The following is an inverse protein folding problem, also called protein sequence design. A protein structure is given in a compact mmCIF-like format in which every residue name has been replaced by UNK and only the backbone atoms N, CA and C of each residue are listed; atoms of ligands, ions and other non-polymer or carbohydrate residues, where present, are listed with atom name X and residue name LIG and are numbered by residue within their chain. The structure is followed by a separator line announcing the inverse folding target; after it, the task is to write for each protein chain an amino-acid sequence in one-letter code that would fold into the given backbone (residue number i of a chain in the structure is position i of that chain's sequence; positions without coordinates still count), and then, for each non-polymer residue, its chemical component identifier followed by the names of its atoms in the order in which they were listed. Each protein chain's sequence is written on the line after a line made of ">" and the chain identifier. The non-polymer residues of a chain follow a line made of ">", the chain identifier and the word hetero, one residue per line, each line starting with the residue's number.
data_IF_032917977593
#
_entry.id   IF_032917977593
#
_cell.length_a   1.000
_cell.length_b   1.000
_cell.length_c   1.000
_cell.angle_alpha   90.00
_cell.angle_beta   90.00
_cell.angle_gamma   90.00
#
_symmetry.space_group_name_H-M   'P 1'
#
loop_
_entity.id
_entity.type
_entity.pdbx_description
1 polymer ?
#
# COMPACT_ATOMS: atom_id res chain seq x y z
N UNK A 1 -20.78 27.99 -5.97
CA UNK A 1 -19.14 27.16 -6.63
C UNK A 1 -17.87 27.74 -7.42
N UNK A 2 -18.57 28.71 -8.55
CA UNK A 2 -17.15 29.35 -9.03
C UNK A 2 -16.38 30.09 -8.67
N UNK A 3 -16.39 30.75 -7.66
CA UNK A 3 -15.70 31.80 -6.67
C UNK A 3 -14.37 30.77 -6.14
N UNK A 4 -15.16 29.61 -5.51
CA UNK A 4 -13.93 28.38 -4.93
C UNK A 4 -13.17 28.03 -5.67
N UNK A 5 -13.70 27.24 -6.57
CA UNK A 5 -12.88 27.21 -8.34
C UNK A 5 -11.85 27.96 -8.52
N UNK A 6 -12.43 28.95 -9.12
CA UNK A 6 -11.51 30.61 -9.37
C UNK A 6 -10.45 30.52 -7.95
N UNK A 7 -10.30 30.63 -6.49
CA UNK A 7 -9.56 30.16 -5.45
C UNK A 7 -8.41 29.22 -5.52
N UNK A 8 -9.19 28.18 -5.76
CA UNK A 8 -7.91 26.94 -6.02
C UNK A 8 -7.11 26.53 -7.20
N UNK A 9 -7.66 27.95 -8.62
CA UNK A 9 -7.29 27.64 -9.78
C UNK A 9 -5.92 28.37 -9.23
N UNK A 10 -6.21 29.47 -8.35
CA UNK A 10 -5.42 30.90 -8.55
C UNK A 10 -3.98 29.99 -7.42
N UNK A 11 -4.33 29.69 -6.44
CA UNK A 11 -3.19 28.93 -5.59
C UNK A 11 -2.11 27.96 -5.91
N UNK A 12 -2.45 27.63 -7.18
CA UNK A 12 -1.36 26.71 -7.79
C UNK A 12 -1.27 25.47 -7.52
N UNK A 13 -2.39 25.05 -6.26
CA UNK A 13 -2.77 23.81 -5.85
C UNK A 13 -3.14 22.66 -6.68
N UNK A 14 -3.59 23.21 -7.58
CA UNK A 14 -4.34 21.82 -9.21
C UNK A 14 -2.77 21.45 -9.92
N UNK A 15 -1.75 22.23 -10.06
CA UNK A 15 -0.74 22.36 -10.87
C UNK A 15 0.14 21.49 -10.01
N UNK A 16 0.29 21.56 -8.86
CA UNK A 16 1.20 20.93 -7.98
C UNK A 16 1.00 19.43 -7.60
N UNK A 17 1.89 18.59 -7.91
CA UNK A 17 2.16 17.19 -7.44
C UNK A 17 1.68 16.68 -5.98
N UNK A 18 1.15 17.23 -5.06
CA UNK A 18 0.77 17.44 -3.50
C UNK A 18 0.13 16.47 -3.50
N UNK A 19 -0.84 16.25 -4.67
CA UNK A 19 -1.92 15.21 -3.63
C UNK A 19 -1.36 13.91 -4.30
N UNK A 20 -0.26 13.69 -5.18
CA UNK A 20 0.68 12.27 -5.33
C UNK A 20 1.79 12.17 -4.35
N UNK A 21 2.69 13.36 -3.94
CA UNK A 21 3.32 13.15 -2.65
C UNK A 21 2.67 13.27 -1.28
N UNK A 22 1.50 13.45 -1.15
CA UNK A 22 0.44 13.27 0.14
C UNK A 22 0.43 11.69 0.30
N UNK A 23 -0.10 10.96 -0.72
CA UNK A 23 -0.65 9.54 -0.99
C UNK A 23 1.03 8.60 -0.64
N UNK A 24 2.32 9.37 -1.32
CA UNK A 24 3.39 8.54 -1.03
C UNK A 24 3.92 8.78 0.18
N UNK A 25 3.68 9.69 0.67
CA UNK A 25 4.20 10.36 2.04
C UNK A 25 3.37 9.04 3.33
N UNK A 26 2.11 9.62 3.30
CA UNK A 26 0.92 8.54 3.76
C UNK A 26 1.11 6.90 3.91
N UNK A 27 1.48 6.29 2.46
CA UNK A 27 1.82 4.92 2.66
C UNK A 27 3.43 4.49 3.19
N UNK A 28 4.16 5.45 3.30
CA UNK A 28 5.31 5.22 4.05
C UNK A 28 5.43 4.88 5.39
N UNK A 29 4.55 6.04 5.73
CA UNK A 29 4.01 6.46 7.82
C UNK A 29 2.91 5.02 7.46
N UNK A 30 2.26 4.85 7.02
CA UNK A 30 1.65 2.64 7.09
C UNK A 30 2.72 2.00 6.88
N UNK A 31 3.53 1.96 6.54
CA UNK A 31 4.57 1.28 6.06
C UNK A 31 5.17 0.69 7.21
N UNK A 32 6.00 2.15 7.38
CA UNK A 32 7.09 2.33 8.74
C UNK A 32 6.52 1.67 10.27
N UNK A 33 4.98 2.60 10.23
CA UNK A 33 4.36 2.19 11.49
C UNK A 33 4.01 0.83 11.69
N UNK A 34 2.99 0.15 10.66
CA UNK A 34 2.65 -1.16 10.60
C UNK A 34 3.85 -2.02 10.67
N UNK A 35 5.05 -2.26 9.96
CA UNK A 35 6.42 -2.72 10.29
C UNK A 35 6.96 -2.63 11.42
N UNK A 36 7.28 -1.85 12.01
CA UNK A 36 7.47 -1.68 13.52
C UNK A 36 6.83 -2.02 14.65
N UNK A 37 5.14 -2.34 14.56
CA UNK A 37 4.40 -2.94 15.17
C UNK A 37 4.83 -4.70 14.98
N UNK A 38 5.19 -5.28 14.38
CA UNK A 38 5.51 -7.05 14.01
C UNK A 38 7.06 -7.55 14.56
N UNK A 39 7.64 -5.79 15.02
CA UNK A 39 8.72 -6.70 16.15
C UNK A 39 8.06 -7.00 17.78
N UNK A 40 7.39 -6.79 17.93
CA UNK A 40 6.52 -7.09 19.48
C UNK A 40 5.91 -8.62 19.35
N UNK A 41 6.01 -9.54 20.31
CA UNK A 41 5.06 -10.55 20.55
C UNK A 41 4.01 -10.25 20.42
N UNK A 42 2.84 -9.33 21.22
CA UNK A 42 1.43 -9.08 21.14
C UNK A 42 1.33 -9.17 19.49
N UNK A 43 1.83 -8.34 18.59
CA UNK A 43 1.15 -8.55 17.33
C UNK A 43 1.59 -9.67 16.93
N UNK A 44 2.61 -10.69 16.97
CA UNK A 44 2.60 -11.88 16.78
C UNK A 44 1.17 -12.79 16.83
N UNK A 45 0.96 -12.48 18.14
CA UNK A 45 -0.51 -13.29 18.31
C UNK A 45 -1.80 -12.41 17.92
N UNK A 46 -1.92 -11.15 17.32
CA UNK A 46 -3.04 -10.51 17.23
C UNK A 46 -3.37 -10.90 15.47
N UNK A 47 -1.78 -11.30 14.73
CA UNK A 47 -1.83 -11.91 13.43
C UNK A 47 -2.37 -13.36 13.15
N UNK A 48 -2.48 -13.60 14.07
CA UNK A 48 -2.93 -15.39 14.42
C UNK A 48 -4.15 -15.67 13.08
N UNK A 49 -5.28 -14.64 13.35
CA UNK A 49 -6.59 -14.96 12.45
C UNK A 49 -6.88 -14.06 11.27
N UNK A 50 -5.68 -13.97 11.00
CA UNK A 50 -5.30 -13.09 9.46
C UNK A 50 -4.76 -14.51 9.20
N UNK A 51 -3.94 -14.32 9.22
CA UNK A 51 -2.30 -15.45 8.67
C UNK A 51 -2.91 -16.67 8.86
N UNK A 52 -4.23 -17.18 9.60
CA UNK A 52 -4.25 -18.72 9.46
C UNK A 52 -5.14 -18.98 8.76
N UNK A 53 -6.01 -17.83 7.98
CA UNK A 53 -7.49 -17.39 7.33
C UNK A 53 -7.10 -16.98 6.00
N UNK A 54 -5.85 -16.37 5.73
CA UNK A 54 -5.78 -15.70 4.60
C UNK A 54 -5.05 -16.61 3.50
N UNK A 55 -5.75 -16.43 2.29
CA UNK A 55 -5.90 -17.49 1.05
C UNK A 55 -4.32 -17.27 0.64
N UNK A 56 -3.72 -16.15 0.42
CA UNK A 56 -2.37 -15.86 0.15
C UNK A 56 -1.29 -15.91 0.70
N UNK A 57 -1.25 -16.34 2.13
CA UNK A 57 -0.42 -15.70 3.19
C UNK A 57 -0.47 -17.04 4.38
N UNK A 58 -1.19 -18.04 4.28
CA UNK A 58 -1.36 -18.86 5.41
C UNK A 58 -0.44 -20.07 5.34
N UNK A 59 0.49 -19.55 4.10
CA UNK A 59 2.04 -20.99 4.44
C UNK A 59 3.05 -20.05 4.76
N UNK A 60 3.33 -18.86 5.66
CA UNK A 60 3.66 -18.39 6.91
C UNK A 60 3.91 -18.79 7.78
N UNK A 61 2.92 -19.45 8.47
CA UNK A 61 3.42 -20.43 9.23
C UNK A 61 3.66 -21.89 9.55
N UNK A 62 3.71 -22.40 8.75
CA UNK A 62 4.29 -24.01 8.07
C UNK A 62 5.83 -23.50 8.18
N UNK A 63 6.10 -22.06 7.20
CA UNK A 63 7.62 -21.91 6.96
C UNK A 63 8.17 -21.15 8.17
N UNK A 64 7.74 -20.36 8.65
CA UNK A 64 8.44 -19.77 10.06
C UNK A 64 8.18 -19.75 11.20
N UNK A 65 6.82 -20.66 11.60
CA UNK A 65 6.29 -20.31 12.58
C UNK A 65 5.62 -18.84 12.89
N UNK A 66 4.87 -18.74 14.30
CA UNK A 66 4.50 -17.60 14.76
C UNK A 66 5.10 -16.39 14.30
N UNK A 67 6.27 -16.46 15.30
CA UNK A 67 6.80 -15.06 15.59
C UNK A 67 7.65 -14.77 14.14
N UNK A 68 8.21 -15.88 13.37
CA UNK A 68 9.09 -15.56 12.21
C UNK A 68 8.19 -15.12 11.01
N UNK A 69 7.15 -15.53 11.25
CA UNK A 69 5.80 -15.01 9.98
C UNK A 69 5.63 -13.63 10.61
N UNK A 70 5.58 -13.03 11.73
CA UNK A 70 5.58 -11.49 11.77
C UNK A 70 6.53 -11.00 11.35
N UNK A 71 7.65 -11.38 11.97
CA UNK A 71 9.03 -10.76 11.28
C UNK A 71 9.23 -10.79 9.71
N UNK A 72 8.93 -11.47 9.15
CA UNK A 72 9.08 -11.78 7.65
C UNK A 72 8.30 -10.52 7.35
N UNK A 73 7.18 -10.73 7.75
CA UNK A 73 6.18 -9.76 7.31
C UNK A 73 6.54 -7.78 7.91
N UNK A 74 7.32 -7.96 9.16
CA UNK A 74 7.83 -6.75 9.26
C UNK A 74 9.05 -6.09 8.55
N UNK A 75 9.74 -6.77 8.05
CA UNK A 75 11.06 -6.67 7.00
C UNK A 75 10.52 -6.18 5.94
N UNK A 76 9.63 -7.02 5.43
CA UNK A 76 8.96 -6.84 4.04
C UNK A 76 8.05 -5.54 3.69
N UNK A 77 7.56 -5.29 4.73
CA UNK A 77 6.61 -4.15 5.00
C UNK A 77 7.87 -2.66 5.31
N UNK A 78 9.13 -2.50 6.41
CA UNK A 78 9.97 -1.84 5.91
C UNK A 78 10.78 -1.93 4.42
N UNK A 79 11.07 -2.83 4.04
CA UNK A 79 11.66 -2.70 2.65
C UNK A 79 10.18 -1.82 1.55
N UNK A 80 9.54 -2.27 1.69
CA UNK A 80 8.27 -1.72 0.87
C UNK A 80 8.47 -0.12 1.16
N UNK A 81 8.15 0.19 2.14
CA UNK A 81 8.18 1.48 3.16
C UNK A 81 9.11 2.37 2.62
N UNK A 82 10.37 1.72 2.80
CA UNK A 82 11.62 2.20 2.04
C UNK A 82 11.64 2.83 0.57
N UNK A 83 11.50 1.57 -0.16
CA UNK A 83 11.35 1.63 -1.68
C UNK A 83 10.22 2.76 -2.06
N UNK A 84 8.93 2.84 -1.20
CA UNK A 84 8.35 3.84 -1.49
C UNK A 84 8.85 5.81 -0.84
N UNK A 85 9.50 5.35 -0.44
CA UNK A 85 10.43 6.87 0.34
C UNK A 85 11.22 6.62 -0.09
N UNK A 86 12.30 6.16 -1.17
CA UNK A 86 13.38 6.78 -2.08
C UNK A 86 12.46 6.65 -3.34
N UNK A 87 11.29 6.47 -3.64
CA UNK A 87 10.62 6.65 -4.67
C UNK A 87 9.96 8.39 -5.08
N UNK A 88 10.40 9.41 -3.81
CA UNK A 88 10.49 10.69 -4.01
C UNK A 88 11.61 11.26 -4.97
N UNK A 89 12.90 10.20 -5.00
CA UNK A 89 13.65 11.03 -5.64
C UNK A 89 13.97 10.19 -7.09
N UNK A 90 14.02 8.50 -6.99
CA UNK A 90 13.76 7.50 -8.00
C UNK A 90 12.28 6.92 -8.08
N UNK A 91 12.13 7.46 -9.36
CA UNK A 91 10.40 6.63 -9.61
C UNK A 91 10.78 5.12 -10.04
N UNK A 92 12.17 4.56 -10.36
CA UNK A 92 12.34 3.38 -10.55
C UNK A 92 11.74 2.30 -8.98
N UNK A 93 12.89 3.27 -8.35
CA UNK A 93 12.60 2.34 -6.58
C UNK A 93 10.80 2.27 -6.43
N UNK A 94 10.57 3.79 -6.23
CA UNK A 94 9.09 4.16 -5.73
C UNK A 94 7.79 2.67 -6.89
N UNK A 95 8.58 2.69 -7.77
CA UNK A 95 7.63 1.60 -8.60
C UNK A 95 7.79 0.27 -8.06
N UNK A 96 9.04 -0.04 -7.69
CA UNK A 96 9.38 -1.46 -6.80
C UNK A 96 8.69 -1.53 -5.35
N UNK A 97 8.61 -0.20 -4.61
CA UNK A 97 8.00 -0.33 -3.58
C UNK A 97 6.19 -0.03 -3.62
N UNK A 98 5.66 0.54 -5.05
CA UNK A 98 4.61 0.36 -5.09
C UNK A 98 3.99 -1.13 -5.81
N UNK A 99 4.57 -1.72 -6.37
CA UNK A 99 4.47 -3.31 -6.57
C UNK A 99 4.41 -3.81 -5.25
N UNK A 100 5.05 -4.11 -4.37
CA UNK A 100 5.52 -5.21 -2.92
C UNK A 100 4.35 -4.30 -2.39
N UNK A 101 3.85 -3.15 -2.25
CA UNK A 101 2.57 -2.19 -1.40
C UNK A 101 1.18 -3.11 -2.08
N UNK A 102 1.41 -3.15 -3.40
CA UNK A 102 0.38 -3.70 -4.13
C UNK A 102 -0.48 -5.16 -3.87
N UNK A 103 1.19 -6.24 -3.59
CA UNK A 103 0.99 -6.95 -3.54
C UNK A 103 0.43 -7.21 -2.28
N UNK A 104 1.04 -6.70 -0.73
CA UNK A 104 0.59 -6.62 0.54
C UNK A 104 -0.90 -6.28 0.90
N UNK A 105 -1.95 -5.39 0.22
CA UNK A 105 -2.81 -4.57 0.72
C UNK A 105 -4.20 -5.92 -0.67
N UNK A 106 -3.25 -6.29 -1.46
CA UNK A 106 -4.18 -7.47 -2.27
C UNK A 106 -4.33 -8.91 -0.95
N UNK A 107 -3.11 -8.97 -0.50
CA UNK A 107 -3.03 -10.01 0.43
C UNK A 107 -4.04 -10.32 1.51
N UNK A 108 -4.09 -8.61 2.06
CA UNK A 108 -5.03 -8.22 2.82
C UNK A 108 -6.65 -8.36 2.97
N UNK A 109 -6.82 -7.84 1.81
CA UNK A 109 -8.08 -7.71 1.19
C UNK A 109 -8.94 -8.86 0.79
N UNK A 110 -8.31 -9.88 0.15
CA UNK A 110 -8.08 -10.99 -0.11
C UNK A 110 -8.41 -12.16 1.09
N UNK A 111 -8.40 -11.66 2.00
CA UNK A 111 -8.12 -12.47 3.75
C UNK A 111 -9.75 -11.82 4.03
N UNK A 112 -10.61 -10.55 3.52
CA UNK A 112 -12.03 -10.25 4.85
C UNK A 112 -13.14 -11.26 4.42
N UNK A 113 -13.45 -11.98 3.12
CA UNK A 113 -14.87 -13.58 3.17
C UNK A 113 -14.41 -14.81 3.96
N UNK A 114 -12.67 -14.78 4.72
CA UNK A 114 -12.78 -15.73 5.48
C UNK A 114 -12.48 -15.56 6.78
N UNK A 115 -12.31 -14.42 7.49
CA UNK A 115 -11.79 -13.82 8.34
C UNK A 115 -13.60 -14.57 9.54
N UNK A 116 -12.63 -15.35 10.60
CA UNK A 116 -13.53 -15.56 11.68
C UNK A 116 -13.92 -15.07 12.33
N UNK A 117 -15.54 -14.51 12.24
CA UNK A 117 -16.57 -14.29 13.17
C UNK A 117 -16.51 -12.61 12.36
N UNK A 118 -16.33 -12.58 11.02
CA UNK A 118 -16.23 -11.34 10.88
C UNK A 118 -17.57 -10.63 9.92
N UNK A 119 -18.76 -11.39 10.34
CA UNK A 119 -19.87 -10.74 10.12
C UNK A 119 -20.67 -11.17 11.07
N UNK A 120 -22.04 -10.07 11.34
CA UNK A 120 -22.71 -10.37 12.37
C UNK A 120 -23.36 -11.76 12.48
N UNK A 121 -23.82 -12.30 13.43
CA UNK A 121 -24.06 -13.39 13.55
C UNK A 121 -25.87 -13.38 13.64
N UNK A 122 -26.23 -12.38 13.69
CA UNK A 122 -28.25 -12.34 13.29
C UNK A 122 -28.39 -11.48 12.34
N UNK A 123 -27.65 -10.60 11.85
CA UNK A 123 -27.98 -9.66 10.17
C UNK A 123 -27.01 -10.20 9.06
N UNK A 124 -26.10 -11.00 9.47
CA UNK A 124 -25.31 -11.62 8.54
C UNK A 124 -24.63 -10.54 7.19
N UNK A 125 -24.07 -10.79 6.28
CA UNK A 125 -23.56 -10.28 5.85
C UNK A 125 -24.62 -8.78 4.93
N UNK A 126 -24.19 -7.57 4.30
CA UNK A 126 -22.60 -7.24 4.95
C UNK A 126 -22.38 -6.55 5.97
N UNK A 127 -22.82 -7.03 6.90
CA UNK A 127 -23.03 -6.15 8.82
C UNK A 127 -21.62 -7.09 9.24
N UNK A 128 -20.97 -5.60 9.47
CA UNK A 128 -19.49 -6.07 9.37
C UNK A 128 -19.42 -6.47 11.07
N UNK A 129 -18.60 -7.27 11.46
CA UNK A 129 -18.05 -7.63 12.81
C UNK A 129 -16.83 -7.89 13.00
N UNK A 130 -16.25 -7.83 14.24
CA UNK A 130 -14.80 -8.61 14.56
C UNK A 130 -13.70 -7.59 13.97
N UNK A 131 -12.80 -8.44 13.40
CA UNK A 131 -11.58 -7.50 12.66
C UNK A 131 -11.98 -7.37 11.19
N UNK A 132 -13.16 -7.16 10.50
CA UNK A 132 -13.64 -6.94 8.88
C UNK A 132 -13.30 -5.92 8.81
N UNK A 133 -14.07 -4.65 10.04
CA UNK A 133 -14.01 -3.19 9.71
C UNK A 133 -13.01 -2.69 9.24
N UNK A 134 -11.48 -3.10 10.78
CA UNK A 134 -10.35 -3.09 10.15
C UNK A 134 -9.39 -3.08 8.69
N UNK A 135 -10.00 -4.34 8.17
CA UNK A 135 -9.65 -4.48 7.23
C UNK A 135 -10.49 -3.44 5.58
N UNK A 136 -11.29 -3.39 6.03
CA UNK A 136 -11.89 -2.44 4.64
C UNK A 136 -11.43 -1.09 4.24
N UNK A 137 -10.47 -1.11 5.17
CA UNK A 137 -9.54 0.20 5.04
C UNK A 137 -8.12 -0.13 3.72
N UNK A 138 -8.42 -1.26 3.91
CA UNK A 138 -7.07 -2.04 3.05
C UNK A 138 -7.31 -1.84 1.18
N UNK A 139 -8.73 -1.57 1.31
CA UNK A 139 -9.52 -1.10 -0.32
C UNK A 139 -8.81 0.24 -0.66
N UNK A 140 -8.72 1.24 -0.14
CA UNK A 140 -8.33 2.28 0.02
C UNK A 140 -6.65 2.22 -0.22
N UNK A 141 -6.21 1.50 0.70
CA UNK A 141 -4.78 1.58 0.62
C UNK A 141 -4.30 0.83 -0.59
N UNK A 142 -4.89 -0.17 -1.25
CA UNK A 142 -4.48 -0.83 -2.41
C UNK A 142 -4.79 -0.20 -3.54
N UNK A 143 -5.88 0.79 -3.44
CA UNK A 143 -5.85 1.94 -4.95
C UNK A 143 -5.34 3.03 -4.57
N UNK A 144 -4.49 3.42 -3.48
CA UNK A 144 -3.39 4.05 -3.39
C UNK A 144 -2.47 3.48 -3.74
N UNK A 145 -1.88 2.58 -3.79
CA UNK A 145 -0.50 1.51 -4.41
C UNK A 145 -0.59 1.31 -5.88
N UNK A 146 -1.72 1.19 -6.43
CA UNK A 146 -2.13 1.24 -7.70
C UNK A 146 -1.95 2.40 -8.64
N UNK A 147 -2.15 3.24 -7.81
CA UNK A 147 -2.33 4.89 -8.11
C UNK A 147 -0.79 5.23 -8.37
N UNK A 148 -0.12 5.13 -7.17
CA UNK A 148 1.42 5.30 -6.81
C UNK A 148 1.96 4.60 -8.12
N UNK A 149 2.11 3.38 -8.32
CA UNK A 149 2.45 2.53 -9.38
C UNK A 149 2.24 3.01 -10.63
N UNK A 150 0.73 3.41 -11.11
CA UNK A 150 0.80 4.24 -12.53
C UNK A 150 1.28 5.39 -12.18
N UNK A 151 1.40 6.31 -11.41
CA UNK A 151 2.19 7.85 -11.46
C UNK A 151 3.61 7.30 -12.02
N UNK A 152 4.04 6.75 -11.06
CA UNK A 152 5.50 6.64 -11.36
C UNK A 152 6.19 5.84 -12.68
N UNK A 153 5.02 4.82 -13.18
CA UNK A 153 5.42 3.84 -14.71
C UNK A 153 5.33 5.23 -15.64
N UNK A 154 4.24 5.98 -15.30
CA UNK A 154 3.90 7.24 -16.67
C UNK A 154 5.14 7.95 -16.18
N UNK A 155 5.80 8.60 -15.38
CA UNK A 155 7.01 9.47 -15.33
C UNK A 155 8.19 8.74 -15.73
N UNK A 156 8.68 7.50 -15.72
CA UNK A 156 9.49 6.71 -16.12
C UNK A 156 9.67 6.78 -17.54
N UNK A 157 7.92 6.06 -18.22
CA UNK A 157 7.90 5.97 -19.62
C UNK A 157 8.28 7.36 -20.25
N UNK A 158 7.71 8.38 -19.64
CA UNK A 158 8.21 9.72 -20.48
C UNK A 158 9.46 9.93 -20.12
N UNK A 159 10.42 10.33 -19.28
CA UNK A 159 11.67 10.16 -19.56
C UNK A 159 12.48 9.62 -20.34
N UNK A 160 11.97 7.87 -20.28
CA UNK A 160 12.69 7.12 -21.33
C UNK A 160 12.51 8.25 -23.20
N UNK A 161 11.08 8.39 -23.14
CA UNK A 161 10.91 9.03 -24.63
C UNK A 161 11.50 10.26 -24.62
N UNK A 162 11.81 11.17 -23.94
CA UNK A 162 12.54 12.20 -24.56
C UNK A 162 14.03 12.19 -24.45
N UNK A 163 14.77 11.20 -24.17
CA UNK A 163 15.65 10.65 -23.76
C UNK A 163 16.44 10.41 -25.08
N UNK A 164 15.34 9.49 -25.62
CA UNK A 164 15.41 8.74 -26.84
C UNK A 164 15.31 10.00 -27.89
N UNK A 165 14.51 10.79 -27.79
CA UNK A 165 14.30 11.86 -29.10
C UNK A 165 15.26 12.54 -28.88
N UNK A 166 16.11 13.40 -27.83
CA UNK A 166 16.83 14.14 -27.84
C UNK A 166 18.10 13.14 -28.54
N UNK A 167 18.54 11.86 -28.38
CA UNK A 167 19.55 11.29 -28.61
C UNK A 167 19.36 11.41 -30.20
N UNK A 168 18.28 11.78 -30.97
CA UNK A 168 17.91 11.15 -32.45
C UNK A 168 18.36 12.34 -33.11
N UNK A 169 17.74 13.42 -32.72
CA UNK A 169 18.37 15.25 -32.64
C UNK A 169 19.99 15.30 -32.63
N UNK A 170 20.87 14.47 -32.01
CA UNK A 170 22.66 14.74 -32.08
C UNK A 170 23.10 13.68 -33.04
N UNK A 171 22.41 12.95 -33.74
CA UNK A 171 22.82 12.07 -34.52
C UNK A 171 22.73 12.57 -36.21
#
# INVERSE_FOLDING_TARGET
>A
MNAVIRFLTKTGILQSDIDYHLIRASMVLIFLSFGYQKWFEYEAQVLIPYISNGPLIFWLYPAFGVRGASWFLGVSEWLFGALLFLGFWDKRLGILGAIGSTFTFVATVTIIPFMPNGWDPVAGFPAMAGNVPFLMKDFVLLAASIYLLKQDLVRVSASIKDGAQAQLLRA
#
